data_IF_571818609448
#
_entry.id   IF_571818609448
#
_cell.length_a   1.000
_cell.length_b   1.000
_cell.length_c   1.000
_cell.angle_alpha   90.00
_cell.angle_beta   90.00
_cell.angle_gamma   90.00
#
_symmetry.space_group_name_H-M   'P 1'
#
loop_
_entity.id
_entity.type
_entity.pdbx_description
1 polymer ?
#
# COMPACT_ATOMS: atom_id res chain seq x y z
N UNK A 1 5.03 13.88 -25.78
CA UNK A 1 5.06 12.73 -24.60
C UNK A 1 5.51 13.19 -23.32
N UNK A 2 4.55 12.81 -23.10
CA UNK A 2 4.50 13.64 -21.26
C UNK A 2 5.35 12.95 -20.63
N UNK A 3 6.83 12.72 -20.22
CA UNK A 3 7.34 12.01 -18.90
C UNK A 3 6.33 11.32 -18.01
N UNK A 4 5.52 10.26 -17.55
CA UNK A 4 5.54 9.56 -16.88
C UNK A 4 5.99 9.85 -15.14
N UNK A 5 6.19 10.82 -14.43
CA UNK A 5 6.93 11.33 -13.43
C UNK A 5 6.35 10.78 -12.63
N UNK A 6 6.54 9.03 -12.58
CA UNK A 6 6.69 7.99 -11.90
C UNK A 6 8.03 8.57 -11.10
N UNK A 7 7.49 9.50 -9.84
CA UNK A 7 8.77 9.77 -9.41
C UNK A 7 9.16 8.25 -8.29
N UNK A 8 10.41 7.64 -8.75
CA UNK A 8 10.88 6.54 -8.03
C UNK A 8 11.47 6.96 -6.21
N UNK A 9 10.85 8.25 -5.77
CA UNK A 9 11.81 8.65 -4.98
C UNK A 9 10.88 8.77 -3.57
N UNK A 10 9.17 8.89 -3.25
CA UNK A 10 8.56 9.05 -2.64
C UNK A 10 8.37 7.54 -2.15
N UNK A 11 9.29 6.87 -1.02
CA UNK A 11 8.47 5.33 0.40
C UNK A 11 7.22 5.37 -0.61
N UNK A 12 7.24 3.66 -0.93
CA UNK A 12 6.02 3.49 -1.21
C UNK A 12 4.86 4.15 -0.72
N UNK A 13 3.93 4.87 -1.65
CA UNK A 13 3.18 5.95 -1.10
C UNK A 13 1.73 5.33 -0.99
N UNK A 14 1.42 5.60 0.29
CA UNK A 14 -0.28 5.15 0.47
C UNK A 14 -0.91 4.23 -0.26
N UNK A 15 -0.89 4.83 -1.08
CA UNK A 15 -1.72 4.30 -2.76
C UNK A 15 -1.66 3.02 -3.38
N UNK A 16 0.03 2.64 -3.03
CA UNK A 16 0.40 1.66 -3.39
C UNK A 16 0.47 0.31 -2.43
N UNK A 17 0.53 1.29 -1.52
CA UNK A 17 0.24 -0.20 -0.20
C UNK A 17 -1.35 -0.77 -0.77
N UNK A 18 -2.03 0.44 -0.81
CA UNK A 18 -3.52 0.20 -0.54
C UNK A 18 -3.47 -0.66 -1.91
N UNK A 19 -2.69 -0.47 -3.24
CA UNK A 19 -3.10 -1.54 -4.51
C UNK A 19 -3.00 -2.84 -3.97
N UNK A 20 -1.54 -2.87 -3.34
CA UNK A 20 -1.04 -4.15 -3.02
C UNK A 20 -2.53 -5.15 -1.75
N UNK A 21 -2.92 -4.35 -0.88
CA UNK A 21 -3.94 -5.17 -0.32
C UNK A 21 -5.29 -5.49 -0.73
N UNK A 22 -5.49 -4.71 -1.42
CA UNK A 22 -6.49 -4.93 -2.83
C UNK A 22 -6.00 -6.19 -3.73
N UNK A 23 -4.83 -5.99 -4.20
CA UNK A 23 -4.03 -7.27 -4.85
C UNK A 23 -4.13 -8.62 -4.02
N UNK A 24 -3.50 -8.49 -2.88
CA UNK A 24 -4.21 -9.47 -1.80
C UNK A 24 -5.17 -10.42 -1.98
N UNK A 25 -6.35 -9.61 -1.21
CA UNK A 25 -7.71 -9.84 -1.30
C UNK A 25 -8.16 -10.56 -3.02
N UNK A 26 -7.77 -9.82 -3.85
CA UNK A 26 -8.35 -10.39 -5.45
C UNK A 26 -7.44 -11.99 -5.69
N UNK A 27 -6.20 -12.12 -5.10
CA UNK A 27 -5.62 -13.32 -5.07
C UNK A 27 -6.71 -14.72 -4.44
N UNK A 28 -6.72 -13.95 -2.97
CA UNK A 28 -6.99 -14.73 -1.95
C UNK A 28 -8.32 -15.59 -2.02
N UNK A 29 -9.20 -14.78 -3.15
CA UNK A 29 -10.78 -15.33 -3.58
C UNK A 29 -11.94 -15.40 -2.31
N UNK A 30 -11.44 -14.56 -1.63
CA UNK A 30 -12.90 -14.47 -0.50
C UNK A 30 -12.06 -14.98 0.97
N UNK A 31 -10.76 -15.58 0.92
CA UNK A 31 -9.92 -15.27 2.65
C UNK A 31 -8.94 -15.67 2.17
N UNK A 32 -8.04 -14.79 3.83
CA UNK A 32 -6.97 -14.97 3.44
C UNK A 32 -6.66 -16.32 3.98
N UNK A 33 -4.89 -17.06 3.78
CA UNK A 33 -4.67 -18.05 4.45
C UNK A 33 -3.87 -17.61 5.85
N UNK A 34 -2.82 -18.03 6.34
CA UNK A 34 -2.74 -17.68 7.87
C UNK A 34 -1.12 -17.15 6.92
N UNK A 35 -0.94 -17.09 6.06
CA UNK A 35 0.75 -16.53 5.90
C UNK A 35 -0.01 -14.91 4.41
N UNK A 36 -0.96 -15.36 3.98
CA UNK A 36 -1.49 -13.82 2.99
C UNK A 36 -2.16 -13.24 4.96
N UNK A 37 -2.46 -13.39 5.81
CA UNK A 37 -3.20 -12.82 6.91
C UNK A 37 -1.66 -12.12 7.33
N UNK A 38 -0.54 -12.41 7.76
CA UNK A 38 0.66 -11.84 8.59
C UNK A 38 0.96 -10.91 7.38
N UNK A 39 1.51 -11.00 5.75
CA UNK A 39 0.93 -10.23 4.67
C UNK A 39 0.57 -8.64 4.45
N UNK A 40 -1.01 -9.08 5.01
CA UNK A 40 -1.64 -8.37 5.12
C UNK A 40 -1.88 -7.18 6.04
N UNK A 41 -1.66 -7.32 7.46
CA UNK A 41 -0.88 -6.92 8.82
C UNK A 41 -0.24 -6.12 8.00
N UNK A 42 0.99 -6.81 8.12
CA UNK A 42 1.88 -6.04 7.87
C UNK A 42 2.03 -4.23 6.95
N UNK A 43 1.11 -4.93 5.73
CA UNK A 43 0.75 -3.74 4.88
C UNK A 43 0.05 -2.93 5.34
N UNK A 44 -1.29 -2.96 6.42
CA UNK A 44 -2.08 -2.30 6.98
C UNK A 44 -1.27 -1.53 7.44
N UNK A 45 -0.42 -2.01 8.94
CA UNK A 45 0.37 -1.16 9.16
C UNK A 45 1.61 -0.32 8.67
N UNK A 46 2.19 -0.59 7.40
CA UNK A 46 3.34 0.38 6.57
C UNK A 46 2.01 1.43 6.08
N UNK A 47 0.81 0.87 5.91
CA UNK A 47 -0.25 1.57 4.96
C UNK A 47 -0.45 3.03 5.75
N UNK A 48 -1.14 2.82 7.00
CA UNK A 48 -1.42 3.65 8.00
C UNK A 48 -0.22 4.42 8.57
N UNK A 49 1.18 4.19 8.48
CA UNK A 49 2.31 4.56 8.76
C UNK A 49 2.34 6.27 7.68
N UNK A 50 2.29 5.53 6.50
CA UNK A 50 2.47 6.22 4.80
C UNK A 50 0.95 7.73 5.17
N UNK A 51 0.29 6.96 5.28
CA UNK A 51 -0.98 7.78 5.67
C UNK A 51 -0.51 8.90 6.86
N UNK A 52 0.02 8.21 7.46
CA UNK A 52 -0.10 9.52 8.88
C UNK A 52 1.27 10.47 8.71
N UNK A 53 2.24 9.87 7.84
CA UNK A 53 3.48 10.71 7.71
C UNK A 53 3.23 11.17 6.38
N UNK A 54 2.24 10.98 5.41
CA UNK A 54 1.23 12.12 4.56
C UNK A 54 0.53 13.45 4.69
N UNK A 55 0.11 12.99 5.61
CA UNK A 55 -0.97 14.05 6.02
C UNK A 55 0.11 15.07 6.49
N UNK A 56 1.19 14.84 6.96
CA UNK A 56 2.18 16.58 7.29
C UNK A 56 2.84 16.89 6.56
N UNK A 57 2.90 16.55 5.39
CA UNK A 57 2.87 17.02 4.32
C UNK A 57 1.89 18.13 3.56
N UNK A 58 0.82 18.02 3.81
CA UNK A 58 -0.84 18.75 3.21
C UNK A 58 -1.63 19.70 4.20
N UNK A 59 -0.91 20.00 5.05
CA UNK A 59 -1.31 21.15 5.90
C UNK A 59 -0.98 21.98 5.86
#
# INVERSE_FOLDING_TARGET
>A
MFPDSADPGSVRSAAELNERIRALWLRAGGSLSAAERAEYELLVVEWAAAIRGGVVEAA
#
